data_IF_638723652466
#
_entry.id   IF_638723652466
#
_cell.length_a   1.000
_cell.length_b   1.000
_cell.length_c   1.000
_cell.angle_alpha   90.00
_cell.angle_beta   90.00
_cell.angle_gamma   90.00
#
_symmetry.space_group_name_H-M   'P 1'
#
loop_
_entity.id
_entity.type
_entity.pdbx_description
1 polymer ?
#
# COMPACT_ATOMS: atom_id res chain seq x y z
N UNK A 1 26.75 -10.69 -7.86
CA UNK A 1 25.41 -8.93 -8.18
C UNK A 1 25.50 -9.48 -9.56
N UNK A 2 24.40 -9.49 -10.28
CA UNK A 2 23.55 -9.61 -11.07
C UNK A 2 23.07 -7.92 -11.41
N UNK A 3 23.95 -7.44 -12.13
CA UNK A 3 23.40 -6.07 -12.74
C UNK A 3 22.80 -6.64 -14.02
N UNK A 4 21.17 -6.77 -13.88
CA UNK A 4 20.34 -6.53 -15.28
C UNK A 4 20.94 -5.44 -15.55
N UNK A 5 21.21 -4.94 -17.05
CA UNK A 5 21.58 -3.85 -17.74
C UNK A 5 19.71 -3.69 -17.81
N UNK A 6 19.23 -2.33 -17.60
CA UNK A 6 17.71 -2.01 -18.44
C UNK A 6 17.54 -2.42 -19.52
N UNK A 7 16.57 -2.37 -19.94
CA UNK A 7 16.15 -2.51 -21.53
C UNK A 7 16.45 -1.56 -22.34
N UNK A 8 17.73 -0.93 -23.03
CA UNK A 8 17.68 -0.27 -23.84
C UNK A 8 16.94 -0.45 -25.01
N UNK A 9 15.84 0.72 -24.94
CA UNK A 9 14.80 0.04 -25.84
C UNK A 9 15.03 0.29 -27.42
N UNK A 10 16.10 1.03 -28.02
CA UNK A 10 16.25 0.96 -28.48
C UNK A 10 16.87 -0.42 -29.63
N UNK A 11 17.44 -0.88 -28.76
CA UNK A 11 18.11 -2.55 -28.75
C UNK A 11 17.54 -3.36 -29.07
N UNK A 12 16.43 -3.64 -28.02
CA UNK A 12 15.77 -4.58 -27.94
C UNK A 12 14.69 -4.22 -29.06
N UNK A 13 14.09 -3.06 -29.73
CA UNK A 13 12.98 -3.47 -30.82
C UNK A 13 13.63 -3.96 -32.62
N UNK A 14 15.32 -3.58 -31.95
CA UNK A 14 15.77 -4.24 -33.68
C UNK A 14 16.05 -5.37 -33.13
N UNK A 15 16.15 -6.10 -32.70
CA UNK A 15 16.65 -7.85 -31.68
C UNK A 15 15.29 -8.13 -32.23
N UNK A 16 13.94 -7.65 -31.91
CA UNK A 16 13.12 -8.49 -31.76
C UNK A 16 12.29 -8.19 -33.52
N UNK A 17 12.37 -7.14 -34.18
CA UNK A 17 12.48 -7.69 -35.67
C UNK A 17 13.36 -8.49 -36.46
N UNK A 18 14.02 -8.96 -35.90
CA UNK A 18 14.87 -9.83 -36.48
C UNK A 18 15.02 -11.28 -36.09
N UNK A 19 13.71 -11.33 -34.82
CA UNK A 19 13.27 -13.01 -34.27
C UNK A 19 12.35 -13.43 -35.78
N UNK A 20 12.63 -14.12 -35.91
CA UNK A 20 11.15 -15.24 -36.79
C UNK A 20 11.70 -16.51 -35.74
N UNK A 21 10.29 -16.60 -35.51
CA UNK A 21 9.69 -17.49 -34.39
C UNK A 21 9.82 -19.32 -34.92
N UNK A 22 9.89 -18.76 -36.25
CA UNK A 22 9.56 -19.63 -37.50
C UNK A 22 11.00 -20.96 -37.89
N UNK A 23 12.15 -19.95 -37.07
CA UNK A 23 13.57 -20.04 -37.57
C UNK A 23 13.90 -21.07 -36.44
N UNK A 24 13.51 -21.28 -35.29
CA UNK A 24 13.38 -21.98 -33.76
C UNK A 24 14.07 -23.70 -34.43
N UNK A 25 13.64 -24.01 -34.91
CA UNK A 25 13.85 -25.43 -35.29
C UNK A 25 15.35 -25.41 -35.76
N UNK A 26 15.94 -24.56 -36.13
CA UNK A 26 17.29 -24.31 -36.72
C UNK A 26 18.55 -23.71 -35.70
N UNK A 27 17.80 -23.48 -34.28
CA UNK A 27 18.87 -23.22 -32.88
C UNK A 27 19.65 -24.25 -32.56
N UNK A 28 20.48 -24.43 -32.09
CA UNK A 28 20.86 -25.51 -31.45
C UNK A 28 20.20 -26.11 -30.66
N UNK A 29 19.98 -27.05 -29.75
CA UNK A 29 19.46 -27.55 -28.87
C UNK A 29 20.13 -27.20 -27.44
N UNK A 30 19.19 -26.76 -26.35
CA UNK A 30 19.41 -25.94 -25.08
C UNK A 30 19.43 -27.02 -24.32
N UNK A 31 19.89 -27.08 -23.54
CA UNK A 31 19.49 -28.19 -21.98
C UNK A 31 18.89 -27.32 -21.17
N UNK A 32 17.95 -27.01 -20.58
CA UNK A 32 17.31 -26.52 -19.40
C UNK A 32 17.79 -26.96 -18.16
N UNK A 33 18.56 -26.06 -17.60
CA UNK A 33 19.33 -26.62 -16.29
C UNK A 33 18.37 -26.40 -15.14
N UNK A 34 17.44 -25.49 -15.46
CA UNK A 34 16.80 -24.85 -13.97
C UNK A 34 15.64 -24.22 -14.61
N UNK A 35 14.68 -24.08 -14.23
CA UNK A 35 13.04 -23.62 -14.45
C UNK A 35 12.54 -22.59 -12.98
N UNK A 36 12.22 -21.35 -13.09
CA UNK A 36 11.98 -20.44 -12.14
C UNK A 36 10.94 -19.76 -12.94
N UNK A 37 9.68 -20.28 -12.47
CA UNK A 37 8.49 -19.57 -12.71
C UNK A 37 7.74 -19.25 -11.52
N UNK A 38 7.13 -17.84 -11.80
CA UNK A 38 6.54 -17.15 -10.53
C UNK A 38 5.12 -17.82 -10.21
N UNK A 39 4.56 -17.93 -9.05
CA UNK A 39 3.20 -19.19 -9.23
C UNK A 39 2.09 -18.28 -8.44
N UNK A 40 1.22 -18.70 -7.33
CA UNK A 40 0.06 -17.52 -6.47
C UNK A 40 1.21 -16.70 -5.48
N UNK A 41 1.62 -17.84 -5.09
CA UNK A 41 2.69 -17.31 -3.81
C UNK A 41 3.45 -16.28 -3.90
N UNK A 42 3.74 -16.49 -5.16
CA UNK A 42 4.96 -15.05 -5.42
C UNK A 42 4.14 -13.76 -5.92
N UNK A 43 2.81 -13.66 -6.36
CA UNK A 43 2.28 -12.72 -6.43
C UNK A 43 1.81 -11.71 -5.40
N UNK A 44 1.77 -10.28 -5.94
CA UNK A 44 2.02 -9.43 -5.06
C UNK A 44 0.59 -8.51 -4.21
N UNK A 45 0.64 -9.08 -2.87
CA UNK A 45 -0.44 -8.29 -2.33
C UNK A 45 -1.03 -7.01 -2.92
N UNK A 46 -2.24 -6.72 -2.96
CA UNK A 46 -2.82 -5.60 -3.24
C UNK A 46 -2.48 -4.46 -2.94
N UNK A 47 -1.72 -4.17 -1.92
CA UNK A 47 -0.79 -2.76 -0.94
C UNK A 47 0.46 -2.83 -1.28
N UNK A 48 1.00 -4.09 -2.15
CA UNK A 48 2.31 -4.01 -2.84
C UNK A 48 2.86 -3.91 -4.01
N UNK A 49 1.69 -3.02 -4.97
CA UNK A 49 1.16 -2.88 -6.19
C UNK A 49 1.67 -1.17 -6.16
N UNK A 50 2.26 -0.24 -6.90
CA UNK A 50 2.45 1.28 -6.75
C UNK A 50 1.68 1.28 -7.82
N UNK A 51 0.47 2.61 -6.84
CA UNK A 51 -0.09 3.53 -8.36
C UNK A 51 0.82 3.88 -8.86
N UNK A 52 0.08 4.21 -10.32
CA UNK A 52 1.01 4.70 -11.54
C UNK A 52 0.99 6.33 -11.34
N UNK A 53 1.55 7.20 -11.90
CA UNK A 53 1.75 8.19 -11.90
C UNK A 53 -0.01 8.63 -12.27
N UNK A 54 -0.36 8.72 -13.26
CA UNK A 54 -1.70 9.06 -13.70
C UNK A 54 -2.80 8.37 -12.70
N UNK A 55 -2.48 7.83 -11.77
CA UNK A 55 -3.73 7.11 -10.91
C UNK A 55 -3.34 7.84 -9.77
N UNK A 56 -2.06 8.69 -9.53
CA UNK A 56 -1.92 9.16 -7.95
C UNK A 56 -2.57 10.92 -8.42
N UNK A 57 -2.00 10.94 -9.74
CA UNK A 57 -2.45 12.45 -10.24
C UNK A 57 -3.74 12.97 -10.31
N UNK A 58 -4.97 11.77 -10.59
CA UNK A 58 -5.92 11.87 -10.54
C UNK A 58 -7.03 11.68 -9.17
N UNK A 59 -5.77 10.37 -8.04
CA UNK A 59 -6.30 10.97 -6.48
C UNK A 59 -6.07 12.15 -6.17
N UNK A 60 -4.86 13.01 -6.20
CA UNK A 60 -4.66 14.04 -6.09
C UNK A 60 -5.83 15.99 -6.92
N UNK A 61 -6.21 15.25 -7.81
CA UNK A 61 -6.64 15.83 -8.57
C UNK A 61 -8.08 15.97 -7.53
N UNK A 62 -8.70 14.82 -7.10
CA UNK A 62 -10.06 14.79 -6.20
C UNK A 62 -9.83 15.64 -5.17
N UNK A 63 -9.11 16.09 -4.54
CA UNK A 63 -8.53 16.69 -3.44
C UNK A 63 -7.65 17.76 -3.53
N UNK A 64 -7.77 18.65 -4.75
CA UNK A 64 -6.95 19.71 -5.14
C UNK A 64 -6.06 20.09 -3.49
N UNK A 65 -7.22 20.54 -2.74
CA UNK A 65 -6.75 21.49 -1.16
C UNK A 65 -6.03 20.60 -0.05
N UNK A 66 -6.83 19.33 -0.13
CA UNK A 66 -6.11 18.12 0.96
C UNK A 66 -4.57 18.72 1.20
N UNK A 67 -4.09 18.88 1.97
CA UNK A 67 -2.93 18.51 2.75
C UNK A 67 -2.46 16.78 2.41
N UNK A 68 -3.27 16.10 3.08
CA UNK A 68 -2.95 14.79 3.00
C UNK A 68 -4.20 14.06 2.91
N UNK A 69 -4.33 12.41 2.66
CA UNK A 69 -5.30 11.94 2.10
C UNK A 69 -5.34 10.75 3.77
N UNK A 70 -6.33 9.95 3.43
CA UNK A 70 -6.86 9.40 4.42
C UNK A 70 -7.09 8.18 3.93
N UNK A 71 -6.47 6.38 3.89
CA UNK A 71 -7.31 5.58 3.62
C UNK A 71 -7.27 4.20 4.83
N UNK A 72 -8.44 4.32 5.27
CA UNK A 72 -8.84 3.05 6.00
C UNK A 72 -9.01 1.55 5.35
N UNK A 73 -8.12 0.64 5.96
CA UNK A 73 -7.77 -0.27 5.52
C UNK A 73 -8.01 -1.72 6.46
N UNK A 74 -8.78 -2.48 5.69
CA UNK A 74 -9.40 -3.84 6.45
C UNK A 74 -7.64 -4.19 7.01
N UNK A 75 -7.45 -5.48 8.31
CA UNK A 75 -5.85 -5.81 8.63
C UNK A 75 -5.70 -7.07 7.32
N UNK A 76 -6.63 -7.96 6.70
CA UNK A 76 -5.91 -8.23 5.71
C UNK A 76 -5.39 -7.48 3.97
N UNK A 77 -5.39 -6.16 3.99
CA UNK A 77 -4.45 -5.24 3.29
C UNK A 77 -3.49 -4.82 3.93
N UNK A 78 -2.76 -5.03 4.82
CA UNK A 78 -1.62 -4.69 5.27
C UNK A 78 -1.05 -3.71 4.76
N UNK A 79 -0.92 -2.29 5.25
CA UNK A 79 -0.55 -1.18 4.79
C UNK A 79 1.41 -1.26 5.03
N UNK A 80 2.05 -1.26 4.46
CA UNK A 80 3.80 -1.90 4.25
C UNK A 80 4.32 -0.73 3.27
N UNK A 81 3.94 0.58 2.05
CA UNK A 81 4.88 1.25 1.47
C UNK A 81 4.76 2.46 2.64
N UNK A 82 5.77 2.43 2.57
CA UNK A 82 6.05 4.08 3.63
C UNK A 82 5.96 5.96 2.63
N UNK A 83 6.00 5.65 1.30
CA UNK A 83 6.00 6.80 0.79
C UNK A 83 5.10 7.10 -0.49
N UNK A 84 5.38 5.24 -1.75
CA UNK A 84 4.84 5.22 -2.73
C UNK A 84 2.93 4.83 -2.67
N UNK A 85 2.19 5.46 -3.05
CA UNK A 85 0.64 5.34 -3.04
C UNK A 85 0.23 3.64 -3.65
N UNK A 86 -0.01 2.61 -2.57
CA UNK A 86 -0.90 1.76 -3.63
C UNK A 86 -1.55 2.35 -4.38
N UNK A 87 -1.76 1.33 -5.87
CA UNK A 87 -2.41 1.19 -6.90
C UNK A 87 -4.23 0.96 -6.57
N UNK A 88 -4.06 0.56 -5.28
CA UNK A 88 -5.48 0.22 -4.58
C UNK A 88 -5.95 1.45 -3.99
N UNK A 89 -5.01 2.29 -3.65
CA UNK A 89 -5.92 3.53 -3.10
C UNK A 89 -5.94 4.47 -4.34
N UNK A 90 -5.04 4.77 -5.35
CA UNK A 90 -5.12 5.10 -6.60
C UNK A 90 -6.53 4.88 -7.20
N UNK A 91 -7.24 3.77 -7.62
CA UNK A 91 -8.34 3.68 -8.08
C UNK A 91 -9.48 3.60 -7.17
N UNK A 92 -9.40 4.08 -5.52
CA UNK A 92 -10.78 3.98 -4.82
C UNK A 92 -11.43 5.43 -5.20
N UNK A 93 -12.49 5.08 -4.90
CA UNK A 93 -13.35 6.30 -5.35
C UNK A 93 -14.64 6.50 -4.09
N UNK A 94 -14.70 7.50 -3.82
CA UNK A 94 -16.04 7.89 -2.47
C UNK A 94 -15.25 8.30 -1.23
N UNK A 95 -16.00 8.89 -0.44
CA UNK A 95 -15.16 8.90 1.20
C UNK A 95 -14.21 8.33 1.53
N UNK A 96 -13.46 8.46 2.69
CA UNK A 96 -12.47 7.62 4.03
C UNK A 96 -13.53 7.07 4.75
N UNK A 97 -14.14 6.11 3.92
CA UNK A 97 -15.38 5.58 5.08
C UNK A 97 -14.72 3.93 5.46
N UNK A 98 -14.72 2.87 6.55
CA UNK A 98 -14.80 1.89 6.68
C UNK A 98 -16.13 1.29 7.12
N UNK A 99 -15.85 0.31 6.38
CA UNK A 99 -16.48 -0.77 7.41
C UNK A 99 -16.65 -2.10 7.91
N UNK A 100 -16.71 -2.55 8.64
CA UNK A 100 -16.02 -4.12 8.86
C UNK A 100 -17.26 -4.88 9.96
N UNK A 101 -16.88 -5.88 10.29
CA UNK A 101 -17.64 -6.69 11.03
C UNK A 101 -16.94 -7.53 12.38
N UNK A 102 -17.42 -6.97 13.30
CA UNK A 102 -16.84 -7.88 14.50
C UNK A 102 -17.84 -8.27 15.54
N UNK A 103 -16.67 -10.03 15.98
CA UNK A 103 -17.76 -10.73 17.02
C UNK A 103 -18.18 -9.98 18.46
N UNK A 104 -18.89 -10.22 19.43
CA UNK A 104 -18.81 -9.56 20.69
C UNK A 104 -18.03 -10.36 21.92
N UNK A 105 -17.10 -9.17 21.87
CA UNK A 105 -15.97 -9.05 23.02
C UNK A 105 -15.03 -9.37 22.08
N UNK A 106 -14.74 -9.11 20.63
CA UNK A 106 -13.68 -9.08 20.14
C UNK A 106 -12.70 -7.86 20.11
N UNK A 107 -11.28 -8.04 20.06
CA UNK A 107 -10.78 -7.21 19.40
C UNK A 107 -10.51 -6.54 18.08
N UNK A 108 -11.38 -5.52 17.49
CA UNK A 108 -11.38 -5.44 16.41
C UNK A 108 -10.41 -4.57 15.90
N UNK A 109 -9.42 -4.78 15.03
CA UNK A 109 -8.79 -3.88 14.68
C UNK A 109 -8.41 -3.80 13.14
N UNK A 110 -8.47 -2.31 12.90
CA UNK A 110 -8.11 -1.70 11.18
C UNK A 110 -6.77 -0.90 11.35
N UNK A 111 -6.69 -0.55 9.92
CA UNK A 111 -5.11 0.15 9.86
C UNK A 111 -6.21 1.53 8.97
N UNK A 112 -5.20 2.89 9.45
CA UNK A 112 -5.77 4.15 8.79
C UNK A 112 -4.39 4.63 8.11
N UNK A 113 -3.61 4.29 7.14
CA UNK A 113 -3.51 4.83 6.37
C UNK A 113 -3.01 6.36 5.85
N UNK A 114 -2.05 7.31 6.19
CA UNK A 114 -2.14 8.08 5.56
C UNK A 114 -0.99 8.64 5.13
N UNK A 115 -1.20 9.46 3.41
CA UNK A 115 -0.47 9.77 2.51
C UNK A 115 -0.46 11.51 2.35
N UNK A 116 1.09 11.61 2.82
CA UNK A 116 1.09 13.31 2.29
C UNK A 116 1.21 13.49 1.25
N UNK A 117 0.36 14.26 1.04
CA UNK A 117 -0.03 14.90 -0.71
C UNK A 117 0.93 15.66 -1.29
N UNK A 118 1.12 17.09 -0.55
CA UNK A 118 1.34 18.44 -0.83
C UNK A 118 2.75 18.33 0.26
N UNK A 119 3.07 17.99 1.30
CA UNK A 119 4.10 18.64 2.32
C UNK A 119 4.49 17.40 3.01
N UNK A 120 5.53 17.01 3.58
CA UNK A 120 5.43 16.33 4.87
C UNK A 120 4.34 16.48 6.15
N UNK A 121 4.26 15.46 6.78
CA UNK A 121 3.72 15.47 8.11
C UNK A 121 4.31 15.52 9.28
N UNK A 122 4.09 16.72 9.96
CA UNK A 122 5.00 16.41 11.66
C UNK A 122 3.61 15.95 12.43
N UNK A 123 3.79 15.45 13.33
CA UNK A 123 3.17 15.48 14.89
C UNK A 123 1.59 14.67 14.16
N UNK A 124 1.32 13.84 13.63
CA UNK A 124 0.17 13.77 12.94
C UNK A 124 -0.31 13.09 14.22
N UNK A 125 -1.45 13.63 14.46
CA UNK A 125 -2.31 12.70 15.90
C UNK A 125 -3.52 12.02 15.00
N UNK A 126 -4.32 11.27 15.78
CA UNK A 126 -5.51 10.62 15.53
C UNK A 126 -6.17 10.31 16.82
N UNK A 127 -7.71 11.27 16.58
CA UNK A 127 -8.53 11.62 17.96
C UNK A 127 -9.47 10.79 17.52
N UNK A 128 -10.35 10.25 18.78
CA UNK A 128 -11.67 9.15 18.43
C UNK A 128 -12.90 10.02 18.89
N UNK A 129 -13.60 9.68 18.48
CA UNK A 129 -15.40 10.08 18.74
C UNK A 129 -15.83 8.83 19.28
N UNK A 130 -16.63 8.58 20.08
CA UNK A 130 -17.49 7.86 20.55
C UNK A 130 -18.13 7.34 19.28
N UNK A 131 -18.29 5.25 18.97
CA UNK A 131 -19.02 4.64 17.96
C UNK A 131 -20.44 4.81 18.43
N UNK A 132 -21.51 5.47 17.90
CA UNK A 132 -22.48 5.20 18.01
C UNK A 132 -23.77 4.19 17.40
N UNK A 133 -24.35 3.71 18.05
CA UNK A 133 -25.01 2.31 17.63
C UNK A 133 -26.36 2.14 17.75
N UNK A 134 -27.09 1.75 17.45
CA UNK A 134 -28.70 2.04 17.60
C UNK A 134 -29.19 1.54 19.43
N UNK A 135 -28.64 0.49 19.54
CA UNK A 135 -29.03 -0.14 21.26
C UNK A 135 -27.61 0.25 22.25
N UNK A 136 -26.76 1.22 21.35
CA UNK A 136 -25.35 1.23 22.76
C UNK A 136 -24.23 1.85 22.16
N UNK A 137 -23.46 2.04 22.64
CA UNK A 137 -22.46 3.37 22.25
C UNK A 137 -20.66 2.71 22.86
N UNK A 138 -20.00 2.29 21.70
CA UNK A 138 -18.31 2.10 22.24
C UNK A 138 -17.78 3.84 22.73
N UNK A 139 -17.45 3.63 23.83
CA UNK A 139 -16.63 5.17 23.97
C UNK A 139 -15.61 5.48 23.49
N UNK A 140 -15.13 6.46 23.55
CA UNK A 140 -13.75 7.00 22.79
C UNK A 140 -12.41 6.47 23.47
N UNK A 141 -12.29 6.14 24.70
CA UNK A 141 -11.38 5.10 25.56
C UNK A 141 -11.27 3.98 25.21
N UNK A 142 -12.48 3.23 24.48
CA UNK A 142 -12.05 1.91 24.64
C UNK A 142 -11.35 1.65 23.10
N UNK A 143 -10.76 2.66 22.30
CA UNK A 143 -10.19 2.74 20.77
C UNK A 143 -9.07 3.22 21.39
N UNK A 144 -8.14 2.69 20.48
CA UNK A 144 -6.22 3.13 21.23
C UNK A 144 -6.04 2.94 19.55
N UNK A 145 -5.06 4.16 19.36
CA UNK A 145 -3.99 4.12 17.92
C UNK A 145 -2.72 3.35 18.39
N UNK A 146 -2.56 2.31 18.00
CA UNK A 146 -0.81 1.52 18.76
C UNK A 146 0.12 2.63 17.92
N UNK A 147 0.18 3.34 17.21
CA UNK A 147 1.14 3.94 16.40
C UNK A 147 1.73 5.05 17.61
N UNK A 148 0.70 5.79 18.15
CA UNK A 148 0.80 7.24 19.00
C UNK A 148 1.02 6.61 20.03
N UNK A 149 0.89 5.67 21.23
CA UNK A 149 1.27 4.84 22.08
C UNK A 149 1.03 3.93 22.38
N UNK A 150 0.89 3.27 23.65
CA UNK A 150 0.74 2.02 24.37
C UNK A 150 1.52 1.68 25.71
N UNK A 151 1.78 0.53 25.85
CA UNK A 151 2.46 -0.23 26.61
C UNK A 151 3.35 -0.92 26.35
N UNK A 152 4.77 -1.43 26.37
CA UNK A 152 5.68 -1.70 26.02
C UNK A 152 5.67 -3.11 26.53
N UNK A 153 6.68 -3.82 26.05
CA UNK A 153 7.15 -5.57 26.57
C UNK A 153 7.17 -6.19 28.10
N UNK A 154 7.83 -4.60 28.59
CA UNK A 154 7.92 -4.30 30.12
C UNK A 154 6.72 -4.21 31.23
N UNK A 155 5.57 -3.31 29.96
CA UNK A 155 4.38 -3.25 30.53
C UNK A 155 4.59 -1.37 31.18
N UNK A 156 5.68 -0.84 30.33
CA UNK A 156 5.49 0.46 30.60
C UNK A 156 4.72 1.24 29.33
N UNK A 157 4.19 2.28 29.88
CA UNK A 157 3.76 3.43 29.26
C UNK A 157 4.55 3.94 28.55
N UNK A 158 4.17 4.21 27.32
CA UNK A 158 4.69 4.80 25.81
C UNK A 158 3.84 5.97 25.79
N UNK A 159 4.40 7.21 24.50
CA UNK A 159 3.57 7.74 23.85
C UNK A 159 4.71 8.51 22.38
N UNK A 160 4.56 8.10 21.14
CA UNK A 160 5.45 7.95 20.33
C UNK A 160 4.49 9.71 19.10
N UNK A 161 5.77 10.29 18.46
CA UNK A 161 5.26 11.10 17.69
C UNK A 161 5.24 10.34 16.17
N UNK A 162 4.67 10.52 15.46
CA UNK A 162 4.42 10.00 13.92
C UNK A 162 4.55 10.78 13.47
N UNK A 163 5.86 10.87 11.97
CA UNK A 163 5.73 11.99 11.08
C UNK A 163 5.20 10.90 9.90
N UNK A 164 4.78 11.47 8.98
CA UNK A 164 4.44 10.95 7.22
C UNK A 164 5.39 11.53 6.08
N UNK A 165 6.17 11.15 5.88
CA UNK A 165 7.05 11.45 4.37
C UNK A 165 6.36 12.04 3.27
N UNK A 166 6.97 13.11 3.03
CA UNK A 166 5.95 13.46 1.90
C UNK A 166 5.75 12.29 0.56
N UNK A 167 4.76 12.22 -0.24
CA UNK A 167 4.15 10.96 -0.68
C UNK A 167 4.82 10.72 -1.99
N UNK A 168 5.06 9.89 -2.81
CA UNK A 168 6.16 10.06 -4.37
C UNK A 168 4.93 10.01 -5.04
N UNK A 169 5.32 10.51 -6.42
CA UNK A 169 4.15 11.00 -7.80
C UNK A 169 5.35 10.44 -8.78
#
# INVERSE_FOLDING_TARGET
>A
KLTYPGPDSTASAAWLALFDPRRMDRLPPARLVAFEAADTLDNFYPMQVIATKAETERVLARSPSSAYLVFPEARTHPIVMPADLPARWGNRTGPPTFSGTALRGEFYVFQLGVWAARAPLADVRVEFAPLMGPLTTIPASAIRCFNQGGVDWQGREFTTSVSVALGRI
#
